data_IF_972733206500
#
_entry.id   IF_972733206500
#
_cell.length_a   1.000
_cell.length_b   1.000
_cell.length_c   1.000
_cell.angle_alpha   90.00
_cell.angle_beta   90.00
_cell.angle_gamma   90.00
#
_symmetry.space_group_name_H-M   'P 1'
#
loop_
_entity.id
_entity.type
_entity.pdbx_description
1 polymer ?
#
# COMPACT_ATOMS: atom_id res chain seq x y z
N UNK A 1 -0.66 4.37 9.03
CA UNK A 1 -1.89 3.94 10.03
C UNK A 1 -2.21 4.76 10.31
N UNK A 2 -3.82 4.28 9.95
CA UNK A 2 -5.17 5.17 10.62
C UNK A 2 -5.47 5.27 11.82
N UNK A 3 -5.13 6.04 12.80
CA UNK A 3 -5.33 6.39 14.13
C UNK A 3 -6.71 7.48 13.91
N UNK A 4 -7.81 7.33 14.67
CA UNK A 4 -9.32 8.14 14.41
C UNK A 4 -9.05 8.98 15.74
N UNK A 5 -8.22 8.46 16.46
CA UNK A 5 -8.56 9.10 18.00
C UNK A 5 -7.17 10.14 17.98
N UNK A 6 -6.16 10.20 17.24
CA UNK A 6 -5.13 11.28 17.04
C UNK A 6 -5.80 12.00 16.14
N UNK A 7 -6.28 11.46 15.14
CA UNK A 7 -7.15 12.72 13.88
C UNK A 7 -7.90 13.36 14.94
N UNK A 8 -8.76 12.92 15.61
CA UNK A 8 -9.68 13.79 16.31
C UNK A 8 -9.23 14.84 17.26
N UNK A 9 -8.36 14.17 18.01
CA UNK A 9 -7.90 15.14 18.51
C UNK A 9 -7.00 16.63 17.90
N UNK A 10 -5.94 15.88 17.05
CA UNK A 10 -5.43 17.09 16.16
C UNK A 10 -6.61 17.60 15.45
N UNK A 11 -7.50 17.81 15.16
CA UNK A 11 -8.91 18.39 14.53
C UNK A 11 -9.48 19.29 15.60
N UNK A 12 -9.80 18.78 16.90
CA UNK A 12 -10.98 19.24 17.76
C UNK A 12 -12.33 18.69 17.46
N UNK A 13 -11.84 17.36 16.73
CA UNK A 13 -13.58 17.28 16.34
C UNK A 13 -13.47 15.57 17.15
N UNK A 14 -14.95 15.16 17.24
CA UNK A 14 -15.31 13.53 17.62
C UNK A 14 -14.98 13.00 17.20
N UNK A 15 -14.37 11.21 17.74
CA UNK A 15 -13.90 10.53 17.10
C UNK A 15 -15.23 9.95 16.10
N UNK A 16 -16.09 9.54 16.15
CA UNK A 16 -17.82 9.73 15.30
C UNK A 16 -17.78 10.67 14.12
N UNK A 17 -17.39 11.63 14.26
CA UNK A 17 -17.24 13.44 13.49
C UNK A 17 -15.66 12.36 12.64
N UNK A 18 -14.92 12.31 12.90
CA UNK A 18 -13.66 12.18 11.97
C UNK A 18 -13.77 10.30 11.18
N UNK A 19 -14.34 9.63 11.74
CA UNK A 19 -14.73 8.66 11.03
C UNK A 19 -15.85 8.94 10.10
N UNK A 20 -16.82 9.53 10.25
CA UNK A 20 -17.59 10.17 9.44
C UNK A 20 -17.10 10.95 8.05
N UNK A 21 -15.87 11.78 8.12
CA UNK A 21 -15.43 12.58 7.38
C UNK A 21 -14.48 12.31 6.62
N UNK A 22 -13.84 10.96 6.93
CA UNK A 22 -12.86 9.74 6.42
C UNK A 22 -13.96 9.04 5.24
N UNK A 23 -15.15 8.45 5.79
CA UNK A 23 -16.02 7.70 4.51
C UNK A 23 -16.34 8.76 3.62
N UNK A 24 -16.86 9.93 3.82
CA UNK A 24 -16.88 10.61 2.81
C UNK A 24 -15.66 10.95 1.55
N UNK A 25 -14.55 11.11 2.52
CA UNK A 25 -13.44 11.23 1.76
C UNK A 25 -12.67 9.84 0.61
N UNK A 26 -13.27 9.10 1.69
CA UNK A 26 -12.72 7.29 0.35
C UNK A 26 -14.48 7.61 -0.50
N UNK A 27 -15.35 7.61 0.00
CA UNK A 27 -16.16 7.72 -1.51
C UNK A 27 -16.45 8.66 -1.90
N UNK A 28 -15.62 9.82 -1.71
CA UNK A 28 -15.27 10.89 -3.06
C UNK A 28 -14.32 10.44 -3.58
N UNK A 29 -13.50 9.25 -3.41
CA UNK A 29 -12.58 8.81 -4.38
C UNK A 29 -10.75 10.27 -4.09
N UNK A 30 -10.88 10.73 -2.99
CA UNK A 30 -9.88 11.27 -2.61
C UNK A 30 -8.93 10.64 -1.89
N UNK A 31 -9.18 9.84 -0.76
CA UNK A 31 -8.19 8.79 -0.11
C UNK A 31 -8.71 7.18 -0.49
N UNK A 32 -7.79 6.21 -0.08
CA UNK A 32 -8.14 4.73 0.05
C UNK A 32 -7.81 4.22 1.74
N UNK A 33 -8.67 3.60 1.87
CA UNK A 33 -8.22 3.21 3.40
C UNK A 33 -7.88 1.35 3.15
N UNK A 34 -6.72 1.45 3.34
CA UNK A 34 -6.44 0.10 2.82
C UNK A 34 -6.25 -1.07 4.01
N UNK A 35 -7.18 -2.05 4.02
CA UNK A 35 -7.23 -3.37 5.29
C UNK A 35 -6.40 -3.62 5.37
N UNK A 36 -5.61 -4.21 6.93
CA UNK A 36 -4.61 -5.17 6.71
C UNK A 36 -5.35 -6.63 6.25
N UNK A 37 -4.60 -7.26 5.45
CA UNK A 37 -5.48 -8.89 5.35
C UNK A 37 -5.25 -9.55 6.41
N UNK A 38 -6.55 -10.46 6.95
CA UNK A 38 -6.62 -11.63 7.97
C UNK A 38 -7.84 -11.95 7.60
N UNK A 39 -7.47 -13.61 8.30
CA UNK A 39 -8.27 -14.59 8.39
C UNK A 39 -8.79 -14.68 9.69
N UNK A 40 -9.49 -15.31 10.12
CA UNK A 40 -10.22 -15.54 11.62
C UNK A 40 -9.33 -16.15 12.59
N UNK A 41 -8.91 -17.27 12.11
CA UNK A 41 -7.33 -17.80 12.76
C UNK A 41 -6.49 -16.79 13.21
N UNK A 42 -5.68 -15.99 12.26
CA UNK A 42 -4.49 -15.05 12.03
C UNK A 42 -5.08 -12.99 12.68
N UNK A 43 -5.87 -13.56 12.84
CA UNK A 43 -6.49 -12.20 13.38
C UNK A 43 -5.52 -11.89 14.68
N UNK A 44 -5.14 -12.18 15.31
CA UNK A 44 -4.60 -11.86 16.39
C UNK A 44 -2.89 -11.78 16.40
N UNK A 45 -2.46 -12.11 15.00
CA UNK A 45 -1.35 -12.34 14.63
C UNK A 45 -0.58 -10.85 13.47
N UNK A 46 -2.08 -10.80 13.41
CA UNK A 46 -1.53 -9.64 12.20
C UNK A 46 -2.11 -8.42 12.75
N UNK A 47 -1.76 -6.52 12.52
CA UNK A 47 -2.27 -5.67 13.02
C UNK A 47 -3.46 -5.30 12.39
N UNK A 48 -4.18 -4.83 13.30
CA UNK A 48 -5.36 -4.59 13.12
C UNK A 48 -5.60 -3.01 12.47
N UNK A 49 -5.13 -2.36 12.42
CA UNK A 49 -5.02 -0.72 12.15
C UNK A 49 -4.64 -0.61 10.39
N UNK A 50 -5.99 0.10 9.62
CA UNK A 50 -5.45 0.02 8.30
C UNK A 50 -4.57 1.31 7.69
N UNK A 51 -4.46 0.99 6.74
CA UNK A 51 -3.76 2.12 6.17
C UNK A 51 -4.48 3.33 5.75
N UNK A 52 -4.30 4.51 5.30
CA UNK A 52 -4.92 5.80 4.46
C UNK A 52 -3.88 6.00 3.60
N UNK A 53 -4.35 6.08 2.20
CA UNK A 53 -3.67 6.79 0.87
C UNK A 53 -4.33 7.84 0.08
N UNK A 54 -3.45 8.65 0.02
CA UNK A 54 -3.83 10.01 -1.20
C UNK A 54 -3.88 9.28 -2.55
N UNK A 55 -4.93 9.21 -3.24
CA UNK A 55 -5.30 8.97 -4.50
C UNK A 55 -4.79 10.33 -5.54
N UNK A 56 -4.86 11.40 -5.40
CA UNK A 56 -4.14 11.79 -5.47
C UNK A 56 -2.76 12.59 -5.06
N UNK A 57 -1.61 12.38 -5.82
CA UNK A 57 0.08 12.67 -5.49
C UNK A 57 -0.21 14.19 -5.41
N UNK A 58 -1.12 14.63 -6.52
CA UNK A 58 -0.43 16.55 -6.65
C UNK A 58 -1.26 17.24 -5.57
N UNK A 59 -2.51 16.37 -5.06
CA UNK A 59 -3.23 17.54 -3.90
C UNK A 59 -2.24 16.85 -2.22
N UNK A 60 -1.39 15.58 -2.18
CA UNK A 60 -0.75 15.19 -1.05
C UNK A 60 0.23 16.10 -1.63
N UNK A 61 1.32 16.69 -2.44
CA UNK A 61 2.38 17.64 -2.62
C UNK A 61 2.35 19.22 -2.29
N UNK A 62 0.39 19.30 -2.45
CA UNK A 62 0.03 20.56 -2.24
C UNK A 62 -0.07 20.77 -0.86
N UNK A 63 -1.11 19.97 0.25
CA UNK A 63 -1.62 19.74 1.42
C UNK A 63 -0.29 19.51 2.32
N UNK A 64 1.33 18.73 1.91
CA UNK A 64 2.22 18.60 2.71
C UNK A 64 3.18 19.78 2.03
N UNK A 65 3.35 20.71 1.67
CA UNK A 65 3.96 21.50 0.82
C UNK A 65 5.38 21.75 0.62
N UNK A 66 5.04 20.54 -0.40
CA UNK A 66 5.98 20.73 -1.30
C UNK A 66 6.23 21.38 -2.67
N UNK A 67 7.05 21.82 -2.99
CA UNK A 67 7.05 23.07 -4.00
C UNK A 67 7.29 22.77 -5.50
N UNK A 68 8.09 21.63 -5.59
CA UNK A 68 8.45 21.16 -6.92
C UNK A 68 8.89 19.70 -6.71
N UNK A 69 8.49 18.71 -8.17
CA UNK A 69 8.81 17.49 -8.20
C UNK A 69 10.25 17.24 -7.82
N UNK A 70 11.31 17.97 -8.04
CA UNK A 70 13.05 17.71 -7.77
C UNK A 70 12.98 17.96 -5.86
N UNK A 71 12.35 19.08 -5.30
CA UNK A 71 12.63 18.87 -3.93
C UNK A 71 11.54 17.73 -3.46
N UNK A 72 10.79 16.97 -3.66
CA UNK A 72 9.95 16.21 -3.66
C UNK A 72 11.27 14.61 -3.54
N UNK A 73 11.33 14.55 -4.49
CA UNK A 73 11.95 13.70 -5.12
C UNK A 73 13.36 13.47 -4.02
N UNK A 74 14.25 13.97 -3.77
CA UNK A 74 15.01 14.38 -2.86
C UNK A 74 14.88 14.06 -1.33
N UNK A 75 13.25 14.54 -0.98
CA UNK A 75 12.94 14.69 0.59
C UNK A 75 12.68 13.62 1.52
N UNK A 76 12.46 13.39 2.30
CA UNK A 76 12.22 12.71 3.06
C UNK A 76 10.80 11.67 3.15
N UNK A 77 9.82 11.95 2.55
CA UNK A 77 8.47 11.43 2.41
C UNK A 77 8.48 11.07 0.54
N UNK A 78 9.34 11.67 -0.08
CA UNK A 78 10.16 10.73 -1.25
C UNK A 78 9.41 8.96 -1.54
N UNK A 79 9.77 8.50 -0.49
CA UNK A 79 9.22 6.61 -0.42
C UNK A 79 7.79 6.68 -0.57
N UNK A 80 7.12 7.53 0.19
CA UNK A 80 5.96 7.35 0.91
C UNK A 80 4.79 7.87 -0.40
N UNK A 81 5.65 8.58 -1.25
CA UNK A 81 4.90 9.40 -2.24
C UNK A 81 4.50 8.49 -3.65
N UNK A 82 5.86 7.98 -4.23
CA UNK A 82 6.59 6.82 -4.47
C UNK A 82 5.44 5.30 -4.57
N UNK A 83 5.21 5.34 -3.00
CA UNK A 83 4.25 3.93 -2.76
C UNK A 83 2.71 4.30 -3.15
N UNK A 84 2.44 5.39 -2.35
CA UNK A 84 1.27 6.33 -2.59
C UNK A 84 0.79 6.25 -3.89
N UNK A 85 1.77 6.75 -4.92
CA UNK A 85 1.45 6.84 -6.45
C UNK A 85 1.05 5.32 -6.92
N UNK A 86 2.13 4.79 -6.92
CA UNK A 86 1.96 3.48 -7.56
C UNK A 86 0.73 2.56 -7.18
N UNK A 87 0.07 2.97 -5.73
CA UNK A 87 -0.97 1.67 -4.95
C UNK A 87 -1.89 2.80 -6.11
N UNK A 88 -2.16 3.87 -6.26
CA UNK A 88 -2.98 4.53 -6.86
C UNK A 88 -3.34 4.62 -8.27
N UNK A 89 -2.22 4.26 -8.61
CA UNK A 89 -2.39 3.48 -10.12
C UNK A 89 -3.02 2.40 -10.28
N UNK A 90 -2.31 1.22 -9.46
CA UNK A 90 -3.04 -0.08 -9.24
C UNK A 90 -4.46 0.19 -9.16
N UNK A 91 -4.91 0.60 -8.41
CA UNK A 91 -6.54 0.83 -7.83
C UNK A 91 -7.42 1.62 -8.88
N UNK A 92 -6.72 2.73 -10.20
CA UNK A 92 -7.27 3.59 -11.03
C UNK A 92 -7.25 1.92 -12.24
N UNK A 93 -6.45 1.24 -12.57
CA UNK A 93 -6.48 0.42 -13.41
C UNK A 93 -7.72 -0.97 -13.17
N UNK A 94 -7.36 -1.35 -12.21
CA UNK A 94 -8.87 -2.08 -11.67
C UNK A 94 -10.59 -1.19 -11.85
N UNK A 95 -10.33 0.16 -11.10
CA UNK A 95 -11.55 0.76 -11.02
C UNK A 95 -12.37 1.14 -12.55
N UNK A 96 -11.27 1.44 -13.40
CA UNK A 96 -11.34 1.58 -15.41
C UNK A 96 -11.40 0.52 -15.53
N UNK A 97 -11.14 -0.94 -15.42
CA UNK A 97 -11.84 -2.06 -15.99
C UNK A 97 -12.65 -2.62 -15.08
N UNK A 98 -13.72 -1.58 -14.56
CA UNK A 98 -15.03 -2.21 -13.60
C UNK A 98 -14.77 -2.99 -12.66
N UNK A 99 -13.81 -3.64 -12.32
CA UNK A 99 -13.12 -4.41 -11.28
C UNK A 99 -13.70 -3.87 -9.44
N UNK A 100 -14.22 -4.57 -9.10
CA UNK A 100 -14.12 -4.06 -7.62
C UNK A 100 -13.20 -5.07 -6.96
N UNK A 101 -11.65 -4.78 -6.97
CA UNK A 101 -10.62 -5.90 -6.29
C UNK A 101 -10.43 -5.38 -5.03
N UNK A 102 -10.59 -6.65 -3.91
CA UNK A 102 -10.55 -6.62 -3.11
C UNK A 102 -8.44 -6.10 -2.58
N UNK A 103 -8.18 -4.76 -2.20
CA UNK A 103 -7.05 -4.65 -1.84
C UNK A 103 -6.41 -4.33 -0.31
N UNK A 104 -5.50 -5.49 0.03
CA UNK A 104 -5.32 -5.22 1.65
C UNK A 104 -3.88 -5.05 1.72
N UNK A 105 -3.24 -4.78 2.38
CA UNK A 105 -1.62 -4.84 3.11
C UNK A 105 -1.88 -5.95 4.46
N UNK A 106 -0.06 -5.94 4.45
CA UNK A 106 0.08 -7.38 5.49
C UNK A 106 1.07 -6.21 6.51
N UNK A 107 1.42 -6.42 7.96
CA UNK A 107 1.57 -6.12 8.99
C UNK A 107 1.81 -7.07 9.98
N UNK A 108 2.70 -7.91 10.66
CA UNK A 108 2.85 -8.37 11.94
C UNK A 108 3.01 -7.82 13.05
N UNK A 109 2.18 -8.15 14.11
CA UNK A 109 2.65 -7.76 15.24
C UNK A 109 4.08 -7.86 16.30
N UNK A 110 5.15 -8.52 15.47
CA UNK A 110 6.29 -8.19 16.14
C UNK A 110 6.86 -7.14 15.95
N UNK A 111 7.79 -7.28 17.32
CA UNK A 111 8.88 -5.73 17.77
C UNK A 111 9.43 -5.92 16.62
N UNK A 112 9.71 -6.16 15.76
CA UNK A 112 10.13 -5.78 14.87
C UNK A 112 9.28 -6.17 12.96
N UNK A 113 8.26 -5.62 12.99
CA UNK A 113 6.76 -5.90 12.04
C UNK A 113 7.67 -6.16 10.39
N UNK A 114 7.25 -7.70 9.84
CA UNK A 114 7.55 -7.24 8.72
C UNK A 114 5.96 -6.99 8.09
N UNK A 115 6.36 -6.57 6.76
CA UNK A 115 5.05 -5.83 6.48
C UNK A 115 5.20 -5.98 4.53
N UNK A 116 4.05 -5.99 3.71
CA UNK A 116 3.82 -6.58 2.27
C UNK A 116 2.90 -4.89 2.09
N UNK A 117 3.46 -4.37 1.40
CA UNK A 117 2.67 -2.91 1.07
C UNK A 117 1.27 -3.10 0.33
N UNK A 118 1.14 -3.90 -0.81
CA UNK A 118 -0.60 -4.86 -0.87
C UNK A 118 -0.39 -5.94 -1.17
N UNK A 119 -1.33 -6.61 -0.86
CA UNK A 119 -2.06 -7.51 -1.46
C UNK A 119 -3.12 -7.54 -2.49
N UNK A 120 -2.85 -8.16 -3.32
CA UNK A 120 -4.36 -8.36 -4.13
C UNK A 120 -4.99 -9.46 -4.00
N UNK A 121 -6.07 -9.73 -3.50
CA UNK A 121 -6.64 -11.48 -3.25
C UNK A 121 -7.74 -11.44 -4.45
N UNK A 122 -7.52 -12.22 -4.95
CA UNK A 122 -8.39 -12.39 -6.20
C UNK A 122 -8.44 -14.67 -6.23
N UNK A 123 -9.90 -15.10 -6.63
CA UNK A 123 -9.99 -16.03 -6.59
C UNK A 123 -8.86 -17.57 -5.55
N UNK A 124 -9.30 -17.09 -4.48
CA UNK A 124 -8.32 -17.48 -3.04
C UNK A 124 -7.08 -17.51 -2.93
N UNK A 125 -6.79 -16.64 -4.10
CA UNK A 125 -5.36 -16.52 -4.22
C UNK A 125 -4.65 -15.30 -4.01
N UNK A 126 -3.27 -15.04 -3.35
CA UNK A 126 -2.79 -14.07 -3.09
C UNK A 126 -1.67 -13.46 -4.11
N UNK A 127 -1.55 -12.06 -4.39
CA UNK A 127 -0.92 -11.39 -4.93
C UNK A 127 0.16 -10.46 -4.28
N UNK A 128 1.32 -10.54 -3.83
CA UNK A 128 2.14 -9.55 -3.05
C UNK A 128 2.48 -8.41 -4.37
N UNK A 129 2.65 -7.28 -3.00
CA UNK A 129 3.34 -6.53 -3.99
C UNK A 129 4.26 -5.23 -2.58
N UNK A 130 5.05 -5.38 -3.38
CA UNK A 130 6.15 -4.26 -2.22
C UNK A 130 6.40 -3.00 -3.68
N UNK A 131 6.58 -1.66 -2.65
CA UNK A 131 7.16 -0.34 -3.57
C UNK A 131 8.40 -0.09 -3.44
N UNK A 132 9.88 0.01 -4.24
CA UNK A 132 10.85 0.04 -3.67
C UNK A 132 10.72 1.25 -4.70
N UNK A 133 11.63 3.03 -4.07
CA UNK A 133 11.44 4.20 -4.70
C UNK A 133 13.19 3.78 -5.11
N UNK A 134 13.82 3.17 -6.05
CA UNK A 134 15.05 2.79 -6.22
C UNK A 134 15.21 1.90 -7.30
N UNK A 135 16.04 2.79 -8.17
CA UNK A 135 16.51 2.26 -9.58
C UNK A 135 18.04 0.84 -9.72
N UNK A 136 17.87 0.52 -8.05
CA UNK A 136 18.81 -0.61 -7.94
C UNK A 136 17.65 -1.70 -7.25
N UNK A 137 18.06 -3.24 -7.71
CA UNK A 137 16.96 -4.34 -7.20
C UNK A 137 18.04 -5.36 -5.93
N UNK A 138 17.28 -5.38 -5.19
CA UNK A 138 17.86 -6.58 -4.11
C UNK A 138 16.69 -7.88 -4.02
N UNK A 139 17.15 -9.02 -4.07
CA UNK A 139 16.06 -10.32 -3.31
C UNK A 139 15.48 -9.82 -2.60
N UNK A 140 15.98 -9.32 -1.10
CA UNK A 140 15.72 -8.62 0.08
C UNK A 140 14.83 -8.09 -0.14
N UNK A 141 14.41 -7.17 -1.54
CA UNK A 141 13.15 -6.46 -1.76
C UNK A 141 11.59 -7.44 -1.22
N UNK A 142 11.56 -8.46 -1.56
CA UNK A 142 10.79 -9.74 -1.29
C UNK A 142 10.37 -10.57 -0.64
N UNK A 143 11.48 -10.25 0.93
CA UNK A 143 11.61 -10.95 2.05
C UNK A 143 10.88 -11.43 2.82
N UNK A 144 9.52 -10.62 2.54
CA UNK A 144 8.41 -10.60 3.22
C UNK A 144 7.13 -11.30 2.60
N UNK A 145 7.67 -11.81 1.25
CA UNK A 145 6.29 -12.35 0.92
C UNK A 145 6.03 -13.93 1.51
N UNK A 146 7.01 -14.55 1.80
CA UNK A 146 7.39 -15.80 2.44
C UNK A 146 6.17 -16.11 3.72
N UNK A 147 6.08 -14.85 4.56
CA UNK A 147 5.42 -14.82 5.58
C UNK A 147 3.79 -14.68 5.02
N UNK A 148 3.25 -14.86 3.84
CA UNK A 148 1.58 -15.03 3.49
C UNK A 148 1.09 -16.84 3.31
N UNK A 149 2.53 -17.47 3.58
CA UNK A 149 2.08 -18.62 4.37
C UNK A 149 1.43 -19.29 5.39
N UNK A 150 1.25 -18.05 6.02
CA UNK A 150 0.49 -18.36 7.65
C UNK A 150 -1.38 -17.89 7.29
N UNK A 151 -1.31 -18.02 5.68
CA UNK A 151 -2.83 -17.77 5.20
C UNK A 151 -3.26 -18.66 4.94
N UNK A 152 -2.63 -20.22 4.66
CA UNK A 152 -2.90 -21.42 3.96
C UNK A 152 -3.70 -21.14 2.76
N UNK A 153 -3.32 -19.98 1.68
CA UNK A 153 -3.92 -19.72 0.85
C UNK A 153 -2.48 -19.36 -0.28
N UNK A 154 -3.18 -20.32 -1.35
CA UNK A 154 -2.09 -19.77 -2.35
C UNK A 154 -1.68 -18.87 -2.70
N UNK A 155 -0.46 -18.73 -2.91
CA UNK A 155 0.71 -17.40 -3.05
C UNK A 155 0.75 -17.66 -4.81
N UNK A 156 0.47 -16.48 -5.35
CA UNK A 156 1.23 -16.14 -6.89
C UNK A 156 2.33 -15.34 -6.79
N UNK A 157 3.05 -15.33 -8.00
CA UNK A 157 3.72 -14.80 -8.42
C UNK A 157 3.75 -13.25 -7.83
N UNK A 158 4.87 -12.98 -7.14
CA UNK A 158 4.40 -11.29 -6.22
C UNK A 158 5.14 -10.86 -7.49
N UNK A 159 4.95 -9.09 -7.13
CA UNK A 159 5.45 -8.38 -7.52
C UNK A 159 6.68 -7.11 -6.16
N UNK A 160 7.78 -6.74 -7.31
CA UNK A 160 8.48 -5.52 -6.56
C UNK A 160 8.27 -4.33 -7.52
N UNK A 161 7.37 -3.14 -7.22
CA UNK A 161 7.04 -1.90 -8.40
C UNK A 161 8.24 -1.59 -7.72
N UNK A 162 9.23 -1.12 -8.78
CA UNK A 162 10.98 -0.05 -8.89
C UNK A 162 10.90 0.96 -9.71
N UNK A 163 11.56 1.54 -9.50
CA UNK A 163 12.24 2.56 -10.66
C UNK A 163 13.48 2.02 -11.64
N UNK A 164 13.49 0.83 -11.54
CA UNK A 164 14.12 -0.15 -11.91
C UNK A 164 13.91 -0.30 -13.54
N UNK A 165 14.29 -0.06 -15.16
CA UNK A 165 13.59 0.15 -16.26
C UNK A 165 13.35 -0.85 -16.54
N UNK A 166 13.82 -2.37 -15.90
CA UNK A 166 13.29 -3.49 -16.86
C UNK A 166 12.52 -4.46 -15.88
N UNK A 167 11.43 -5.25 -16.87
CA UNK A 167 10.85 -6.21 -16.34
C UNK A 167 11.44 -7.58 -15.89
N UNK A 168 12.37 -8.08 -14.45
CA UNK A 168 13.50 -9.10 -14.58
C UNK A 168 12.40 -10.11 -13.55
N UNK A 169 13.13 -11.28 -13.18
CA UNK A 169 13.12 -12.05 -12.44
C UNK A 169 13.89 -11.55 -11.15
N UNK A 170 13.72 -10.92 -9.93
CA UNK A 170 14.62 -11.45 -8.55
C UNK A 170 14.64 -12.74 -7.79
N UNK A 171 13.32 -13.28 -7.88
CA UNK A 171 13.55 -14.65 -8.00
C UNK A 171 12.17 -15.99 -8.67
N UNK A 172 12.46 -17.39 -8.85
CA UNK A 172 11.52 -17.82 -9.36
C UNK A 172 10.37 -17.31 -9.39
N UNK A 173 9.57 -17.02 -8.22
CA UNK A 173 8.50 -16.43 -7.27
C UNK A 173 8.13 -14.87 -7.53
N UNK A 174 9.07 -14.27 -8.04
CA UNK A 174 8.99 -12.93 -7.61
C UNK A 174 9.49 -12.06 -8.96
N UNK A 175 8.82 -10.86 -9.58
CA UNK A 175 9.10 -10.37 -10.64
C UNK A 175 9.71 -8.66 -10.53
N UNK A 176 10.21 -8.11 -11.00
CA UNK A 176 10.30 -6.87 -10.89
C UNK A 176 9.89 -6.11 -12.15
N UNK A 177 8.66 -5.46 -11.41
CA UNK A 177 8.03 -4.43 -12.84
C UNK A 177 8.31 -2.67 -12.41
N UNK A 178 8.80 -2.14 -13.49
CA UNK A 178 9.12 -0.49 -13.86
C UNK A 178 7.68 -0.26 -13.28
N UNK A 179 7.79 0.84 -12.41
CA UNK A 179 7.16 1.62 -12.43
C UNK A 179 6.35 2.52 -13.53
N UNK A 180 6.89 2.61 -14.60
CA UNK A 180 6.48 3.25 -15.80
C UNK A 180 5.83 2.13 -16.52
N UNK A 181 5.64 1.23 -15.74
CA UNK A 181 4.44 0.10 -16.86
C UNK A 181 3.11 -0.40 -15.93
N UNK A 182 2.81 1.09 -15.00
CA UNK A 182 1.47 0.83 -14.14
C UNK A 182 0.65 1.29 -14.46
#
# INVERSE_FOLDING_TARGET
MLNYSDIARDTGISVPTAKGYLSILEASGIIKILPPYKTGETASLVVATPKVYMLDTGLMAYLTSWSSPETLADGAMAGQFFETWCLAQIIRSYTHAGQDTPFFYFRDKKRRPREIDLIISLDHTLYPTEFKKSASLDRSDARHFDELSIFGQPVATGAVVSLYPQKVHLRPDVLNLPATSL
#
